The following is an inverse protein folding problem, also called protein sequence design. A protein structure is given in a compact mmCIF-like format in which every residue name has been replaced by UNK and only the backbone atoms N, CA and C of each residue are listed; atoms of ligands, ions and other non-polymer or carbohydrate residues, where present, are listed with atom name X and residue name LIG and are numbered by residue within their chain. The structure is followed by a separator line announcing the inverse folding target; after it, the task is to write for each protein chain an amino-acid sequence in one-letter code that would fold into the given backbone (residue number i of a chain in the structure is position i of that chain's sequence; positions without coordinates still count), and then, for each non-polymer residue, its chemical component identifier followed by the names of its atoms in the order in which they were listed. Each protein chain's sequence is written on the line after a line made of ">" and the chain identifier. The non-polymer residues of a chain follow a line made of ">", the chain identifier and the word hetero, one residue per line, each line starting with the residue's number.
data_IF_220236535756
#
_entry.id   IF_220236535756
#
_cell.length_a   1.000
_cell.length_b   1.000
_cell.length_c   1.000
_cell.angle_alpha   90.00
_cell.angle_beta   90.00
_cell.angle_gamma   90.00
#
_symmetry.space_group_name_H-M   'P 1'
#
loop_
_entity.id
_entity.type
_entity.pdbx_description
1 polymer ?
#
# COMPACT_ATOMS: atom_id res chain seq x y z
N UNK A 1 9.26 -4.93 -22.89
CA UNK A 1 9.46 -4.80 -21.60
C UNK A 1 8.61 -5.30 -20.82
N UNK A 2 9.46 -5.85 -19.78
CA UNK A 2 8.63 -7.13 -18.69
C UNK A 2 8.04 -6.16 -17.73
N UNK A 3 6.60 -6.85 -17.47
CA UNK A 3 6.17 -6.12 -16.41
C UNK A 3 6.87 -5.72 -15.23
N UNK A 4 8.40 -6.31 -14.57
CA UNK A 4 9.27 -6.41 -13.74
C UNK A 4 10.16 -4.93 -13.88
N UNK A 5 9.81 -4.41 -14.91
CA UNK A 5 10.93 -3.20 -15.44
C UNK A 5 10.06 -1.98 -15.21
N UNK A 6 9.08 -1.66 -14.41
CA UNK A 6 8.50 -0.65 -14.20
C UNK A 6 9.32 0.05 -13.11
N UNK A 7 9.84 1.18 -13.00
CA UNK A 7 10.73 1.77 -12.02
C UNK A 7 9.90 2.19 -10.60
N UNK A 8 8.73 2.09 -10.63
CA UNK A 8 7.73 2.81 -9.75
C UNK A 8 7.82 1.11 -8.58
N UNK A 9 7.72 0.11 -9.23
CA UNK A 9 7.15 -0.71 -8.39
C UNK A 9 8.62 -1.57 -7.95
N UNK A 10 10.14 -1.32 -8.65
CA UNK A 10 11.23 -1.85 -7.47
C UNK A 10 11.15 -0.46 -6.77
N UNK A 11 10.84 0.52 -6.78
CA UNK A 11 10.96 1.71 -5.55
C UNK A 11 10.11 1.38 -4.74
N UNK A 12 8.78 1.17 -4.89
CA UNK A 12 7.71 0.47 -4.14
C UNK A 12 8.24 -0.49 -2.66
N UNK A 13 8.77 -1.77 -3.33
CA UNK A 13 9.51 -2.91 -3.16
C UNK A 13 10.25 -2.70 -1.81
N UNK A 14 11.18 -1.55 -2.30
CA UNK A 14 12.37 -1.21 -1.57
C UNK A 14 12.00 -0.12 -0.37
N UNK A 15 10.98 0.44 -0.66
CA UNK A 15 10.45 1.03 0.47
C UNK A 15 9.66 0.31 1.46
N UNK A 16 8.98 -0.64 1.27
CA UNK A 16 8.28 -1.71 2.03
C UNK A 16 9.29 -2.52 2.42
N UNK A 17 10.35 -2.73 1.96
CA UNK A 17 11.75 -3.07 2.74
C UNK A 17 12.14 -2.11 3.69
N UNK A 18 12.36 -0.86 3.36
CA UNK A 18 12.58 0.06 4.19
C UNK A 18 11.57 0.31 6.01
N UNK A 19 10.39 -0.05 5.31
CA UNK A 19 9.62 0.07 6.49
C UNK A 19 9.81 -1.41 7.64
N UNK A 20 9.66 -2.24 6.66
CA UNK A 20 10.18 -3.70 7.79
C UNK A 20 11.20 -3.54 8.26
N UNK A 21 12.26 -2.64 8.27
CA UNK A 21 13.46 -2.44 9.00
C UNK A 21 13.19 -1.56 10.40
N UNK A 22 12.36 -0.57 9.84
CA UNK A 22 11.57 0.16 10.86
C UNK A 22 11.53 -0.63 12.32
N UNK A 23 12.22 -0.46 13.90
CA UNK A 23 11.71 -0.90 14.82
C UNK A 23 10.49 -0.76 15.39
N UNK A 24 10.17 0.47 14.71
CA UNK A 24 8.73 0.70 15.70
C UNK A 24 7.74 0.06 14.91
N UNK A 25 8.05 -0.20 13.19
CA UNK A 25 6.95 -0.81 12.76
C UNK A 25 6.30 -2.12 12.95
N UNK A 26 7.82 -2.95 13.52
CA UNK A 26 7.72 -4.23 13.64
C UNK A 26 7.18 -4.04 15.56
N UNK A 27 7.27 -3.55 16.14
CA UNK A 27 7.44 -3.88 17.53
C UNK A 27 5.84 -3.41 17.66
N UNK A 28 5.31 -2.39 17.19
CA UNK A 28 3.90 -1.83 17.35
C UNK A 28 2.84 -2.65 16.72
N UNK A 29 1.75 -2.82 17.74
CA UNK A 29 0.81 -3.29 17.21
C UNK A 29 0.49 -2.83 15.65
N UNK A 30 -0.21 -1.29 15.92
CA UNK A 30 -0.10 -0.68 14.49
C UNK A 30 0.71 -0.61 13.43
N UNK A 31 2.04 -0.71 13.87
CA UNK A 31 3.05 -0.94 12.48
C UNK A 31 2.95 -1.97 12.06
N UNK A 32 2.58 -3.03 12.84
CA UNK A 32 2.84 -4.49 12.36
C UNK A 32 1.28 -5.15 11.73
N UNK A 33 0.25 -3.63 11.27
CA UNK A 33 -0.84 -3.95 10.72
C UNK A 33 -0.83 -2.97 9.58
N UNK A 34 -0.16 -1.79 9.76
CA UNK A 34 0.09 -1.50 8.54
C UNK A 34 1.27 -2.52 7.34
N UNK A 35 2.30 -3.19 8.48
CA UNK A 35 3.53 -3.93 7.30
C UNK A 35 2.40 -4.47 6.45
N UNK A 36 1.26 -5.51 7.12
CA UNK A 36 0.16 -6.84 6.95
C UNK A 36 -0.45 -5.71 5.80
N UNK A 37 -1.06 -4.66 5.49
CA UNK A 37 -1.57 -4.23 4.96
C UNK A 37 -0.67 -4.03 3.59
N UNK A 38 0.29 -3.32 3.51
CA UNK A 38 1.35 -3.38 2.44
C UNK A 38 1.76 -4.08 1.74
N UNK A 39 1.80 -5.92 2.88
CA UNK A 39 2.45 -7.00 2.01
C UNK A 39 1.18 -7.70 1.77
N UNK A 40 0.20 -7.62 1.79
CA UNK A 40 -0.81 -8.04 1.25
C UNK A 40 -1.44 -8.41 0.11
N UNK A 41 -0.67 -7.65 -1.10
CA UNK A 41 -0.76 -7.83 -2.51
C UNK A 41 0.24 -7.76 -3.02
N UNK A 42 -0.30 -8.97 -4.79
CA UNK A 42 0.81 -9.15 -5.30
C UNK A 42 1.88 -7.89 -5.87
N UNK A 43 2.87 -8.09 -5.66
CA UNK A 43 4.43 -6.68 -6.26
C UNK A 43 4.28 -7.59 -7.57
N UNK A 44 3.85 -8.38 -8.45
CA UNK A 44 4.56 -8.64 -9.67
C UNK A 44 3.02 -9.14 -10.59
N UNK A 45 3.13 -7.96 -11.71
CA UNK A 45 1.82 -8.17 -12.41
C UNK A 45 1.31 -9.18 -12.58
N UNK A 46 2.07 -10.27 -13.15
CA UNK A 46 1.70 -11.61 -13.62
C UNK A 46 0.85 -12.29 -12.74
N UNK A 47 1.16 -11.79 -11.30
CA UNK A 47 0.50 -12.68 -10.31
C UNK A 47 -1.08 -12.30 -10.21
N UNK A 48 -1.42 -11.22 -10.77
CA UNK A 48 -2.56 -10.78 -11.03
C UNK A 48 -3.30 -10.95 -11.85
N UNK A 49 -2.65 -11.65 -13.03
CA UNK A 49 -2.88 -11.80 -14.03
C UNK A 49 -3.65 -13.47 -14.01
N UNK A 50 -3.10 -14.40 -13.36
CA UNK A 50 -3.24 -15.60 -12.90
C UNK A 50 -4.10 -15.30 -12.41
N UNK A 51 -4.64 -14.59 -11.29
CA UNK A 51 -5.61 -14.33 -10.17
C UNK A 51 -6.99 -13.84 -11.17
N UNK A 52 -6.86 -13.43 -11.93
CA UNK A 52 -7.94 -13.22 -12.78
C UNK A 52 -8.51 -14.52 -13.16
N UNK A 53 -7.75 -14.70 -14.05
CA UNK A 53 -8.02 -16.29 -14.75
C UNK A 53 -8.42 -17.29 -13.90
N UNK A 54 -8.04 -17.39 -12.25
CA UNK A 54 -8.67 -18.07 -11.39
C UNK A 54 -10.00 -18.15 -10.60
N UNK A 55 -10.53 -17.05 -11.13
CA UNK A 55 -11.44 -16.40 -10.51
C UNK A 55 -12.86 -16.62 -10.78
N UNK A 56 -13.92 -17.70 -9.99
CA UNK A 56 -15.10 -18.16 -10.58
C UNK A 56 -15.89 -16.80 -11.35
N UNK A 57 -16.91 -16.85 -12.48
CA UNK A 57 -17.36 -16.03 -12.87
C UNK A 57 -18.47 -15.20 -12.24
N UNK A 58 -19.28 -16.29 -11.04
CA UNK A 58 -20.27 -15.56 -10.29
C UNK A 58 -19.72 -15.00 -9.29
N UNK A 59 -18.45 -14.81 -8.86
CA UNK A 59 -17.86 -14.04 -8.34
C UNK A 59 -17.30 -12.74 -8.35
N UNK A 60 -16.80 -12.55 -9.86
CA UNK A 60 -16.10 -11.30 -10.29
C UNK A 60 -16.70 -9.87 -9.81
N UNK A 61 -18.28 -10.09 -10.50
CA UNK A 61 -18.75 -8.83 -9.75
C UNK A 61 -18.89 -8.76 -8.36
N UNK A 62 -18.43 -9.22 -7.08
CA UNK A 62 -17.97 -8.90 -5.69
C UNK A 62 -16.85 -8.76 -5.53
N UNK A 63 -15.46 -9.33 -6.51
CA UNK A 63 -14.59 -9.03 -6.17
C UNK A 63 -14.07 -7.41 -6.90
N UNK A 64 -14.74 -7.19 -8.04
CA UNK A 64 -14.77 -5.90 -8.47
C UNK A 64 -15.07 -4.96 -7.48
N UNK A 65 -16.40 -4.92 -6.72
CA UNK A 65 -17.00 -4.03 -6.17
C UNK A 65 -15.44 -4.02 -4.87
N UNK A 66 -16.00 -5.42 -4.58
CA UNK A 66 -14.43 -4.96 -2.98
C UNK A 66 -13.24 -4.87 -3.60
N UNK A 67 -12.58 -4.73 -4.53
CA UNK A 67 -11.18 -4.13 -4.86
C UNK A 67 -11.56 -2.66 -5.10
N UNK A 68 -12.33 -1.98 -6.00
CA UNK A 68 -12.44 -0.57 -5.91
C UNK A 68 -12.82 0.33 -4.27
N UNK A 69 -13.53 -0.69 -3.55
CA UNK A 69 -13.94 0.00 -2.31
C UNK A 69 -12.07 0.20 -1.46
N UNK A 70 -11.87 -1.12 -1.63
CA UNK A 70 -10.36 -0.99 -1.48
C UNK A 70 -9.37 0.28 -1.90
N UNK A 71 -9.49 0.04 -2.89
CA UNK A 71 -8.62 0.88 -3.65
C UNK A 71 -8.91 2.49 -3.20
N UNK A 72 -10.26 3.12 -2.70
CA UNK A 72 -10.71 3.95 -1.83
C UNK A 72 -10.60 4.62 -1.21
N UNK A 73 -10.46 3.33 -0.43
CA UNK A 73 -10.05 3.34 1.58
C UNK A 73 -8.64 3.10 1.55
N UNK A 74 -7.95 3.35 0.82
CA UNK A 74 -6.25 3.36 0.69
C UNK A 74 -6.09 4.65 -0.19
N UNK A 75 -6.85 5.13 -0.82
CA UNK A 75 -6.47 6.57 -1.05
C UNK A 75 -7.20 7.52 0.05
N UNK A 76 -7.73 6.96 0.48
CA UNK A 76 -8.45 7.94 2.00
C UNK A 76 -7.07 7.75 3.21
N UNK A 77 -6.26 6.90 3.29
CA UNK A 77 -5.15 6.41 4.43
C UNK A 77 -4.53 7.40 4.15
N UNK A 78 -3.90 7.22 2.68
CA UNK A 78 -2.46 8.19 2.01
C UNK A 78 -2.78 9.45 2.06
N UNK A 79 -4.11 10.33 1.95
CA UNK A 79 -4.64 11.35 2.19
C UNK A 79 -4.07 12.03 3.46
N UNK A 80 -5.24 11.17 4.61
CA UNK A 80 -5.00 11.57 5.70
C UNK A 80 -3.63 11.55 6.54
N UNK A 81 -3.04 10.45 6.44
CA UNK A 81 -1.47 10.94 6.46
C UNK A 81 -0.84 11.81 6.09
N UNK A 82 -0.60 12.28 4.63
CA UNK A 82 -0.40 13.17 3.84
C UNK A 82 -0.53 14.17 4.71
N UNK A 83 -2.02 15.14 5.03
CA UNK A 83 -2.50 16.19 5.73
C UNK A 83 -2.46 16.02 7.30
N UNK A 84 -2.11 15.25 7.61
CA UNK A 84 -1.22 14.88 9.25
C UNK A 84 0.11 15.56 9.26
N UNK A 85 1.07 15.37 8.62
CA UNK A 85 2.57 15.62 8.31
C UNK A 85 2.69 17.01 7.46
N UNK A 86 1.74 17.42 6.89
CA UNK A 86 1.71 18.80 6.58
C UNK A 86 1.31 19.85 7.67
N UNK A 87 -0.07 18.97 8.48
CA UNK A 87 -0.03 19.81 10.02
C UNK A 87 0.88 20.31 10.87
N UNK A 88 1.52 18.91 11.28
CA UNK A 88 2.82 19.12 12.17
C UNK A 88 4.12 19.82 11.41
N UNK A 89 4.37 19.96 10.21
CA UNK A 89 5.27 20.90 9.58
C UNK A 89 5.23 22.46 9.53
N UNK A 90 3.12 22.40 9.81
CA UNK A 90 2.95 24.40 10.02
C UNK A 90 3.42 24.56 11.19
N UNK A 91 3.30 23.36 11.99
CA UNK A 91 3.42 24.03 13.56
C UNK A 91 4.50 23.86 14.39
N UNK A 92 5.32 23.33 13.71
CA UNK A 92 7.17 23.51 13.99
C UNK A 92 7.13 24.97 13.66
N UNK A 93 7.61 25.37 15.11
CA UNK A 93 8.56 26.91 15.58
C UNK A 93 9.58 26.83 14.26
N UNK A 94 9.54 28.28 13.68
CA UNK A 94 10.68 28.40 12.67
C UNK A 94 11.67 29.12 13.63
N UNK A 95 12.71 28.20 13.97
CA UNK A 95 13.57 29.39 15.46
C UNK A 95 14.13 29.84 14.34
N UNK A 96 13.62 31.28 14.56
CA UNK A 96 15.20 32.14 13.68
C UNK A 96 16.48 32.62 14.71
#
# INVERSE_FOLDING_TARGET
>A
MSPADRPGAADAERVVRMLQADPWMRFTEIGRRVLRMLGGLPQDPGSWVCMVDALPSHCAPAIVELARRHSQNWAAFAQAVSQREELRRSHEPRVV
#
